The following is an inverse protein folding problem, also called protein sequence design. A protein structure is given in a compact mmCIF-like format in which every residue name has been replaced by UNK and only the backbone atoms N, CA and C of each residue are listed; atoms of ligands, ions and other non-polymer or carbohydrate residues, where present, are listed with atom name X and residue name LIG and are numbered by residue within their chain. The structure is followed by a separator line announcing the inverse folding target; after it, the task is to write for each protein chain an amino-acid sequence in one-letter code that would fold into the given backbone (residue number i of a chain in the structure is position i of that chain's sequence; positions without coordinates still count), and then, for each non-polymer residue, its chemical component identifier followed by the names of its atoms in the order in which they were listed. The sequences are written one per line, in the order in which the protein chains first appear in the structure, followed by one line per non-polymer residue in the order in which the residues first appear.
data_IF_819980708756
#
_entry.id   IF_819980708756
#
_cell.length_a   1.000
_cell.length_b   1.000
_cell.length_c   1.000
_cell.angle_alpha   90.00
_cell.angle_beta   90.00
_cell.angle_gamma   90.00
#
_symmetry.space_group_name_H-M   'P 1'
#
loop_
_entity.id
_entity.type
_entity.pdbx_description
1 polymer ?
#
# COMPACT_ATOMS: atom_id res chain seq x y z
N UNK A 1 1.25 -6.68 -8.20
CA UNK A 1 2.13 -6.78 -9.25
C UNK A 1 3.51 -7.58 -8.92
N UNK A 2 4.17 -7.41 -7.79
CA UNK A 2 5.17 -8.40 -7.32
C UNK A 2 4.83 -9.21 -6.58
N UNK A 3 3.82 -9.68 -6.57
CA UNK A 3 3.50 -10.84 -6.39
C UNK A 3 3.03 -12.25 -7.23
N UNK A 4 2.43 -11.68 -8.39
CA UNK A 4 2.24 -11.83 -9.71
C UNK A 4 3.76 -12.80 -10.38
N UNK A 5 4.57 -11.59 -10.54
CA UNK A 5 5.66 -11.38 -11.50
C UNK A 5 6.81 -12.48 -10.05
N UNK A 6 6.63 -12.45 -8.87
CA UNK A 6 7.66 -13.54 -8.03
C UNK A 6 6.90 -15.01 -8.36
N UNK A 7 5.57 -14.93 -8.43
CA UNK A 7 5.33 -16.95 -8.74
C UNK A 7 5.55 -17.24 -9.82
N UNK A 8 5.62 -16.51 -11.14
CA UNK A 8 5.96 -16.80 -12.59
C UNK A 8 7.26 -17.62 -12.33
N UNK A 9 8.20 -16.69 -11.47
CA UNK A 9 9.92 -17.39 -11.14
C UNK A 9 10.15 -18.51 -10.11
N UNK A 10 9.24 -18.12 -8.98
CA UNK A 10 9.86 -19.31 -7.91
C UNK A 10 8.12 -19.22 -6.84
N UNK A 11 7.45 -20.36 -7.25
CA UNK A 11 6.39 -20.51 -6.13
C UNK A 11 6.31 -20.32 -4.76
N UNK A 12 7.93 -21.00 -4.27
CA UNK A 12 7.75 -20.13 -3.06
C UNK A 12 7.86 -18.96 -2.31
N UNK A 13 9.27 -18.41 -3.48
CA UNK A 13 8.93 -17.34 -2.93
C UNK A 13 7.48 -16.04 -3.43
N UNK A 14 6.90 -16.61 -4.21
CA UNK A 14 5.58 -16.10 -4.31
C UNK A 14 4.28 -16.12 -3.25
N UNK A 15 4.74 -17.50 -2.43
CA UNK A 15 3.42 -17.73 -0.82
C UNK A 15 4.15 -16.68 -0.37
N UNK A 16 5.12 -16.33 -0.13
CA UNK A 16 6.00 -15.49 1.17
C UNK A 16 5.78 -13.98 1.10
N UNK A 17 5.83 -13.62 -0.66
CA UNK A 17 5.76 -12.36 -1.03
C UNK A 17 3.60 -12.34 -0.79
N UNK A 18 3.33 -13.20 -0.88
CA UNK A 18 1.79 -13.31 -0.63
C UNK A 18 1.48 -12.68 0.53
N UNK A 19 2.15 -13.41 1.59
CA UNK A 19 2.09 -13.20 2.96
C UNK A 19 2.20 -11.56 3.54
N UNK A 20 3.88 -11.18 3.07
CA UNK A 20 4.27 -10.43 3.28
C UNK A 20 2.98 -9.17 3.04
N UNK A 21 2.52 -9.43 1.79
CA UNK A 21 1.15 -8.33 1.24
C UNK A 21 0.22 -8.16 2.14
N UNK A 22 -0.39 -9.34 2.39
CA UNK A 22 -1.86 -9.94 3.44
C UNK A 22 -1.05 -8.87 4.71
N UNK A 23 -0.17 -9.29 5.10
CA UNK A 23 -0.14 -8.70 6.47
C UNK A 23 0.36 -7.07 6.57
N UNK A 24 0.83 -6.80 5.23
CA UNK A 24 0.61 -5.07 5.42
C UNK A 24 -0.72 -4.15 4.99
N UNK A 25 -1.54 -4.87 4.30
CA UNK A 25 -3.07 -4.68 4.41
C UNK A 25 -3.39 -4.11 5.19
N UNK A 26 -3.70 -4.80 6.18
CA UNK A 26 -4.00 -5.26 7.82
C UNK A 26 -4.18 -3.58 7.73
N UNK A 27 -3.24 -3.08 8.35
CA UNK A 27 -2.76 -1.62 8.34
C UNK A 27 -3.42 -0.46 7.93
N UNK A 28 -3.10 -1.00 6.33
CA UNK A 28 -3.76 -0.01 5.45
C UNK A 28 -5.50 -0.21 5.46
N UNK A 29 -5.95 -1.48 5.49
CA UNK A 29 -7.72 -1.60 5.72
C UNK A 29 -8.14 -1.29 6.75
N UNK A 30 -7.47 -0.45 7.99
CA UNK A 30 -7.81 -0.16 9.20
C UNK A 30 -7.98 1.56 8.84
N UNK A 31 -6.50 1.69 8.11
CA UNK A 31 -6.97 3.32 7.94
C UNK A 31 -7.45 3.92 7.17
N UNK A 32 -8.31 2.84 5.85
CA UNK A 32 -9.85 3.42 5.26
C UNK A 32 -10.59 2.79 6.01
N UNK A 33 -11.02 1.74 7.03
CA UNK A 33 -11.77 2.01 7.13
C UNK A 33 -12.43 3.03 8.28
N UNK A 34 -11.39 2.83 9.50
CA UNK A 34 -11.60 4.05 10.31
C UNK A 34 -12.41 5.51 9.63
N UNK A 35 -11.69 6.33 8.63
CA UNK A 35 -12.18 7.53 8.41
C UNK A 35 -13.91 7.46 8.17
N UNK A 36 -14.07 6.16 7.19
CA UNK A 36 -15.30 6.13 6.55
C UNK A 36 -16.07 5.86 7.97
N UNK A 37 -15.79 5.10 9.08
CA UNK A 37 -17.09 4.72 10.04
C UNK A 37 -17.12 6.12 11.02
N UNK A 38 -16.37 7.18 11.00
CA UNK A 38 -16.14 8.41 11.26
C UNK A 38 -17.32 9.28 10.63
N UNK A 39 -17.52 9.07 9.44
CA UNK A 39 -18.05 9.95 8.27
C UNK A 39 -19.53 9.55 8.31
N UNK A 40 -19.77 7.80 8.44
CA UNK A 40 -21.12 7.31 7.89
C UNK A 40 -21.62 6.57 9.49
N UNK A 41 -20.67 6.80 10.45
CA UNK A 41 -21.41 5.93 11.75
C UNK A 41 -22.28 4.50 11.61
N UNK A 42 -21.70 3.70 10.69
CA UNK A 42 -21.71 2.53 10.32
C UNK A 42 -20.22 1.26 9.60
N UNK A 43 -20.51 0.66 10.54
CA UNK A 43 -19.38 -0.08 11.11
C UNK A 43 -19.14 -1.30 9.39
N UNK A 44 -20.62 -1.62 9.13
CA UNK A 44 -20.68 -2.35 8.22
C UNK A 44 -20.31 -2.08 6.59
N UNK A 45 -20.80 -0.80 6.47
CA UNK A 45 -20.31 -0.05 5.36
C UNK A 45 -18.71 0.21 5.23
N UNK A 46 -18.25 0.50 6.36
CA UNK A 46 -16.87 0.39 6.72
C UNK A 46 -15.81 -0.71 6.51
N UNK A 47 -16.56 -1.79 7.17
CA UNK A 47 -15.61 -2.56 6.46
C UNK A 47 -15.46 -3.11 4.77
N UNK A 48 -16.83 -2.80 4.65
CA UNK A 48 -17.20 -3.61 3.06
C UNK A 48 -16.50 -2.55 2.69
N UNK A 49 -16.19 -1.39 2.27
CA UNK A 49 -15.23 -0.38 1.50
C UNK A 49 -13.74 -0.58 1.39
N UNK A 50 -13.28 -0.90 2.81
CA UNK A 50 -11.85 -1.19 3.18
C UNK A 50 -11.69 -2.59 2.72
N UNK A 51 -12.50 -3.44 2.48
CA UNK A 51 -12.48 -4.64 1.78
C UNK A 51 -12.24 -4.34 0.26
N UNK A 52 -13.32 -3.53 -0.22
CA UNK A 52 -13.48 -3.45 -2.02
C UNK A 52 -12.15 -2.73 -1.98
N UNK A 53 -11.33 -1.58 -1.40
CA UNK A 53 -9.77 -0.95 -1.42
C UNK A 53 -9.16 -2.16 -1.56
N UNK A 54 -9.32 -2.67 -0.85
CA UNK A 54 -8.14 -3.72 -0.90
C UNK A 54 -8.35 -4.80 -1.67
N UNK A 55 -9.46 -5.18 -2.45
CA UNK A 55 -9.25 -5.47 -3.72
C UNK A 55 -8.90 -4.63 -5.09
N UNK A 56 -8.94 -3.64 -4.99
CA UNK A 56 -7.89 -2.71 -6.05
C UNK A 56 -6.92 -3.10 -6.32
N UNK A 57 -5.90 -3.50 -5.19
CA UNK A 57 -4.38 -4.17 -5.50
C UNK A 57 -4.33 -5.04 -6.12
N UNK A 58 -4.71 -6.39 -5.92
CA UNK A 58 -4.91 -7.46 -6.68
C UNK A 58 -5.61 -7.40 -8.00
N UNK A 59 -6.70 -6.92 -8.41
CA UNK A 59 -7.07 -6.47 -9.60
C UNK A 59 -6.24 -5.09 -10.63
N UNK A 60 -5.65 -4.17 -9.62
CA UNK A 60 -4.60 -3.40 -10.73
C UNK A 60 -3.69 -4.06 -10.82
N UNK A 61 -2.82 -5.31 -10.00
CA UNK A 61 -1.98 -5.99 -10.59
C UNK A 61 -2.04 -6.97 -11.60
N UNK A 62 -3.53 -7.38 -11.97
CA UNK A 62 -3.56 -8.41 -12.76
C UNK A 62 -3.48 -7.90 -14.06
N UNK A 63 -4.39 -6.29 -13.81
CA UNK A 63 -4.96 -5.06 -15.60
C UNK A 63 -3.03 -4.86 -15.91
N UNK A 64 -2.67 -4.30 -14.87
CA UNK A 64 -1.39 -3.66 -14.95
C UNK A 64 -0.32 -4.64 -15.35
N UNK A 65 -0.40 -6.26 -14.60
CA UNK A 65 0.32 -6.82 -15.52
C UNK A 65 0.37 -7.45 -16.88
N UNK A 66 -0.79 -7.57 -17.19
CA UNK A 66 -1.32 -8.03 -18.47
C UNK A 66 -1.08 -7.06 -19.35
N UNK A 67 -1.24 -5.85 -19.12
CA UNK A 67 -1.19 -4.47 -20.28
C UNK A 67 0.76 -4.56 -20.38
N UNK A 68 1.31 -4.35 -19.58
CA UNK A 68 2.76 -3.92 -19.15
C UNK A 68 3.77 -5.06 -19.81
N UNK A 69 3.14 -6.96 -20.13
CA UNK A 69 4.13 -7.69 -19.76
C UNK A 69 5.13 -7.74 -20.95
N UNK A 70 4.02 -6.99 -22.40
CA UNK A 70 4.67 -7.63 -23.36
C UNK A 70 5.96 -5.79 -23.69
N UNK A 71 6.00 -5.37 -22.85
CA UNK A 71 6.85 -3.78 -23.23
C UNK A 71 7.49 -3.89 -21.43
N UNK A 72 7.86 -5.15 -21.04
CA UNK A 72 8.60 -5.24 -19.61
C UNK A 72 10.08 -4.86 -20.37
N UNK A 73 10.32 -3.60 -19.64
CA UNK A 73 12.07 -3.24 -19.73
C UNK A 73 12.53 -2.34 -18.64
N UNK A 74 13.71 -2.52 -18.53
CA UNK A 74 14.21 -1.68 -17.32
C UNK A 74 13.58 -0.32 -16.75
N UNK A 75 13.67 0.45 -18.19
CA UNK A 75 12.98 1.90 -18.17
C UNK A 75 11.86 2.00 -18.15
N UNK A 76 11.12 1.20 -18.52
CA UNK A 76 9.29 0.71 -18.46
C UNK A 76 9.25 0.40 -16.83
N UNK A 77 9.68 -0.20 -16.24
CA UNK A 77 9.44 -0.73 -14.41
C UNK A 77 10.34 0.65 -14.01
N UNK A 78 11.37 1.51 -14.13
CA UNK A 78 11.43 2.24 -13.46
C UNK A 78 10.43 3.64 -14.03
N UNK A 79 10.31 4.34 -15.12
CA UNK A 79 9.11 4.52 -14.73
C UNK A 79 7.91 4.72 -14.39
N UNK A 80 7.06 3.73 -14.15
CA UNK A 80 6.08 2.97 -13.51
C UNK A 80 6.34 2.89 -11.97
N UNK A 81 7.55 2.44 -11.50
CA UNK A 81 7.87 2.12 -10.17
C UNK A 81 8.04 4.01 -10.09
N UNK A 82 8.76 4.71 -10.58
CA UNK A 82 8.30 6.18 -10.02
C UNK A 82 6.82 6.72 -9.86
N UNK A 83 6.48 6.37 -10.78
CA UNK A 83 4.81 6.99 -11.14
C UNK A 83 4.50 6.34 -9.79
N UNK A 84 4.27 5.30 -9.40
CA UNK A 84 4.06 4.56 -8.05
C UNK A 84 4.61 5.12 -6.55
N UNK A 85 5.60 5.27 -6.85
CA UNK A 85 6.19 6.16 -5.98
C UNK A 85 5.16 7.19 -5.63
N UNK A 86 5.11 8.02 -6.62
CA UNK A 86 4.82 9.39 -6.29
C UNK A 86 3.40 9.74 -6.18
N UNK A 87 2.23 8.79 -6.50
CA UNK A 87 0.92 8.80 -6.00
C UNK A 87 1.28 8.32 -4.46
N UNK A 88 1.47 7.15 -3.75
CA UNK A 88 2.09 7.16 -2.89
C UNK A 88 2.29 8.14 -1.87
N UNK A 89 3.18 8.63 -2.15
CA UNK A 89 3.35 9.90 -1.58
C UNK A 89 3.02 11.04 -1.78
N UNK A 90 2.16 10.87 -2.48
CA UNK A 90 1.07 12.23 -2.48
C UNK A 90 -0.28 11.55 -1.07
N UNK A 91 -0.88 10.35 -1.23
CA UNK A 91 -1.53 9.71 -0.73
C UNK A 91 -1.22 9.82 0.91
N UNK A 92 -0.07 9.56 0.90
CA UNK A 92 0.39 9.54 2.29
C UNK A 92 0.05 10.80 3.17
N UNK A 93 0.84 12.07 1.85
CA UNK A 93 1.57 13.19 2.92
C UNK A 93 -0.16 14.43 3.16
N UNK A 94 -0.93 14.09 1.67
CA UNK A 94 -2.07 15.04 1.43
C UNK A 94 -3.73 14.14 1.83
N UNK A 95 -3.69 12.91 1.66
CA UNK A 95 -4.57 11.60 2.85
C UNK A 95 -4.78 11.90 3.99
N UNK A 96 -3.92 10.31 4.01
CA UNK A 96 -3.43 10.05 4.96
C UNK A 96 -3.00 10.71 6.20
N UNK A 97 -1.92 11.25 6.16
CA UNK A 97 -1.10 12.58 7.35
C UNK A 97 -2.88 13.31 7.75
N UNK A 98 -3.14 14.24 7.09
CA UNK A 98 -4.13 15.24 7.38
C UNK A 98 -5.37 14.23 8.19
N UNK A 99 -5.62 13.01 7.42
CA UNK A 99 -7.01 12.32 7.90
C UNK A 99 -6.40 11.84 9.43
N UNK A 100 -5.29 11.36 9.57
CA UNK A 100 -4.51 10.82 11.09
C UNK A 100 -4.53 11.88 12.22
N UNK A 101 -4.10 13.15 11.58
CA UNK A 101 -4.70 14.33 12.36
C UNK A 101 -5.95 15.23 12.47
N UNK A 102 -6.71 15.16 11.71
CA UNK A 102 -7.92 15.08 11.97
C UNK A 102 -8.82 14.46 12.95
N UNK A 103 -8.60 13.05 13.00
CA UNK A 103 -9.04 12.02 13.77
C UNK A 103 -8.28 11.33 15.42
N UNK A 104 -6.91 12.37 15.18
CA UNK A 104 -6.12 12.09 16.06
C UNK A 104 -5.33 12.64 16.90
N UNK A 105 -3.76 12.90 17.85
CA UNK A 105 -3.56 14.23 17.93
C UNK A 105 -2.24 14.25 17.19
N UNK A 106 -1.98 15.60 16.77
CA UNK A 106 -1.23 16.29 15.51
C UNK A 106 0.37 15.50 15.93
N UNK A 107 0.53 15.84 16.92
CA UNK A 107 2.13 15.34 17.56
C UNK A 107 2.36 14.02 17.55
N UNK A 108 1.30 13.33 17.83
CA UNK A 108 1.64 11.57 17.50
C UNK A 108 1.71 11.37 16.25
N UNK A 109 0.69 11.53 15.14
CA UNK A 109 0.86 11.74 13.61
C UNK A 109 1.98 11.78 13.21
N UNK A 110 2.83 12.95 13.32
CA UNK A 110 3.69 13.84 13.37
C UNK A 110 4.75 12.35 13.80
N UNK A 111 4.89 12.05 14.99
CA UNK A 111 5.59 11.00 15.62
C UNK A 111 6.05 9.87 14.68
N UNK A 112 4.43 9.46 14.53
CA UNK A 112 4.30 7.86 14.11
C UNK A 112 4.73 8.26 12.20
N UNK A 113 4.72 9.02 11.02
CA UNK A 113 5.26 9.62 10.26
C UNK A 113 6.88 9.28 10.23
N UNK A 114 7.36 9.96 11.13
CA UNK A 114 8.82 10.07 11.10
C UNK A 114 9.29 8.93 11.69
N UNK A 115 8.99 8.46 12.60
CA UNK A 115 9.43 6.86 13.03
C UNK A 115 9.31 5.85 11.74
N UNK A 116 8.44 5.86 11.14
CA UNK A 116 7.78 5.07 9.97
C UNK A 116 8.72 5.14 8.56
N UNK A 117 9.22 6.60 8.64
CA UNK A 117 10.24 6.89 7.35
C UNK A 117 11.59 5.93 8.52
N UNK A 118 12.21 5.99 9.18
CA UNK A 118 13.49 6.53 10.10
C UNK A 118 13.47 4.28 10.43
N UNK A 119 12.02 3.63 10.52
CA UNK A 119 11.96 2.15 10.50
C UNK A 119 12.56 1.98 8.74
N UNK A 120 11.77 2.49 7.61
CA UNK A 120 12.20 2.14 6.57
C UNK A 120 13.30 2.14 5.95
N UNK A 121 14.12 3.36 6.59
CA UNK A 121 15.28 3.81 6.02
C UNK A 121 16.02 2.38 6.96
N UNK A 122 16.27 2.18 8.06
CA UNK A 122 17.15 1.20 8.68
C UNK A 122 16.73 0.09 8.20
N UNK A 123 15.69 -0.52 7.77
CA UNK A 123 14.91 -1.96 6.87
C UNK A 123 16.21 -1.42 5.21
N UNK A 124 15.99 -0.59 4.97
CA UNK A 124 16.56 -0.42 3.79
C UNK A 124 18.09 -0.77 3.84
N UNK A 125 18.70 -0.23 4.44
CA UNK A 125 19.97 -0.04 4.50
C UNK A 125 20.54 -1.80 5.74
N UNK A 126 19.61 -1.99 5.99
CA UNK A 126 20.35 -3.76 6.66
C UNK A 126 19.65 -5.05 5.69
N UNK A 127 19.12 -4.66 5.08
CA UNK A 127 18.72 -5.69 3.53
C UNK A 127 18.94 -5.48 2.51
N UNK A 128 19.77 -4.19 1.81
CA UNK A 128 20.29 -4.42 0.69
C UNK A 128 21.98 -4.12 0.85
#
# INVERSE_FOLDING_TARGET
MATFISTLGNPKLGVTIAVAIAIHNIPEGISVAIPVYYATNDRKKAIILAFLSGIAEPVGALIGGLILLPFLNNTVMGVVFSMIAGIMVYISLDELLPTAEKYGEHHIAIYGVISGMAVMAISLLLLS
#
